data_IF_505236711111
#
_entry.id   IF_505236711111
#
_cell.length_a   1.000
_cell.length_b   1.000
_cell.length_c   1.000
_cell.angle_alpha   90.00
_cell.angle_beta   90.00
_cell.angle_gamma   90.00
#
_symmetry.space_group_name_H-M   'P 1'
#
loop_
_entity.id
_entity.type
_entity.pdbx_description
1 polymer ?
#
# COMPACT_ATOMS: atom_id res chain seq x y z
N UNK A 1 15.45 -29.33 24.19
CA UNK A 1 16.32 -28.23 23.88
C UNK A 1 17.47 -28.69 23.56
N UNK A 2 18.19 -27.99 22.38
CA UNK A 2 19.56 -28.66 22.08
C UNK A 2 20.05 -26.86 21.61
N UNK A 3 21.17 -26.81 22.26
CA UNK A 3 22.02 -25.66 21.71
C UNK A 3 23.10 -26.39 20.69
N UNK A 4 23.21 -25.58 19.35
CA UNK A 4 24.04 -25.87 18.40
C UNK A 4 25.46 -24.70 18.57
N UNK A 5 26.62 -26.02 19.26
CA UNK A 5 27.89 -24.60 19.12
C UNK A 5 28.49 -24.01 17.82
N UNK A 6 27.87 -24.42 16.48
CA UNK A 6 28.76 -24.17 15.25
C UNK A 6 28.20 -23.23 14.69
N UNK A 7 26.45 -23.08 14.92
CA UNK A 7 25.67 -21.89 14.51
C UNK A 7 25.51 -20.72 15.69
N UNK A 8 25.36 -21.13 16.76
CA UNK A 8 25.17 -20.83 18.05
C UNK A 8 23.71 -20.45 18.27
N UNK A 9 22.78 -21.18 17.55
CA UNK A 9 21.71 -21.08 17.90
C UNK A 9 21.13 -22.22 19.36
N UNK A 10 19.98 -21.40 19.79
CA UNK A 10 19.27 -22.40 20.97
C UNK A 10 18.18 -22.94 19.99
N UNK A 11 18.16 -23.93 19.76
CA UNK A 11 16.56 -24.94 19.65
C UNK A 11 15.77 -25.50 20.75
N UNK A 12 14.65 -24.64 20.80
CA UNK A 12 13.67 -25.06 22.05
C UNK A 12 12.91 -26.28 21.64
N UNK A 13 12.88 -27.50 22.62
CA UNK A 13 12.20 -28.31 22.29
C UNK A 13 10.76 -28.12 21.85
N UNK A 14 10.07 -28.07 20.92
CA UNK A 14 9.11 -28.09 20.80
C UNK A 14 8.24 -29.11 21.25
N UNK A 15 7.26 -29.32 22.41
CA UNK A 15 6.63 -30.06 23.67
C UNK A 15 5.05 -30.30 23.54
N UNK A 16 4.69 -29.11 22.51
CA UNK A 16 3.24 -29.24 22.43
C UNK A 16 3.14 -29.16 20.55
N UNK A 17 2.31 -30.36 20.19
CA UNK A 17 2.43 -30.09 18.43
C UNK A 17 1.77 -28.80 18.17
N UNK A 18 0.84 -28.07 19.12
CA UNK A 18 0.07 -27.10 18.70
C UNK A 18 1.40 -25.46 19.19
N UNK A 19 2.23 -25.95 19.59
CA UNK A 19 3.33 -25.00 19.75
C UNK A 19 4.40 -24.79 18.21
N UNK A 20 3.80 -24.42 17.50
CA UNK A 20 4.08 -24.19 16.29
C UNK A 20 2.99 -23.47 15.49
N UNK A 21 3.33 -21.87 15.49
CA UNK A 21 2.70 -20.98 15.04
C UNK A 21 1.56 -20.12 14.99
N UNK A 22 0.51 -21.50 15.22
CA UNK A 22 -1.10 -20.86 15.53
C UNK A 22 -1.32 -21.41 16.94
N UNK A 23 -1.92 -20.02 18.02
CA UNK A 23 -2.66 -19.85 18.89
C UNK A 23 -3.76 -19.55 18.80
N UNK A 24 -4.89 -20.67 19.28
CA UNK A 24 -6.03 -20.84 18.75
C UNK A 24 -6.67 -19.54 19.80
N UNK A 25 -6.31 -19.54 21.10
CA UNK A 25 -6.54 -17.99 21.68
C UNK A 25 -6.42 -16.72 21.13
N UNK A 26 -4.88 -16.34 20.75
CA UNK A 26 -4.71 -15.48 19.86
C UNK A 26 -5.85 -15.69 18.50
N UNK A 27 -5.55 -16.43 18.05
CA UNK A 27 -6.20 -16.23 16.57
C UNK A 27 -8.01 -16.20 16.70
N UNK A 28 -8.64 -16.69 18.10
CA UNK A 28 -9.98 -16.17 18.43
C UNK A 28 -10.10 -14.79 19.40
N UNK A 29 -8.92 -14.06 19.67
CA UNK A 29 -8.63 -12.94 19.99
C UNK A 29 -8.52 -11.89 18.67
N UNK A 30 -7.90 -11.80 18.30
CA UNK A 30 -7.01 -11.40 17.02
C UNK A 30 -7.67 -11.17 15.91
N UNK A 31 -8.61 -12.60 15.44
CA UNK A 31 -9.10 -13.07 14.19
C UNK A 31 -8.27 -12.65 13.08
N UNK A 32 -7.19 -12.92 13.07
CA UNK A 32 -6.00 -12.71 11.54
C UNK A 32 -4.96 -13.80 11.97
N UNK A 33 -4.27 -14.12 11.07
CA UNK A 33 -3.32 -15.15 10.94
C UNK A 33 -1.89 -14.89 11.83
N UNK A 34 -1.47 -16.04 12.61
CA UNK A 34 -0.34 -15.93 13.56
C UNK A 34 0.92 -16.81 13.16
N UNK A 35 1.70 -16.25 13.27
CA UNK A 35 3.16 -17.13 13.10
C UNK A 35 4.45 -16.53 14.44
N UNK A 36 4.41 -17.20 15.13
CA UNK A 36 5.40 -17.28 16.33
C UNK A 36 6.54 -17.65 16.53
N UNK A 37 7.15 -16.99 16.06
CA UNK A 37 8.65 -17.79 16.14
C UNK A 37 9.65 -17.32 17.11
N UNK A 38 9.94 -18.18 17.71
CA UNK A 38 11.56 -17.71 18.57
C UNK A 38 12.43 -17.33 18.53
N UNK A 39 12.84 -15.97 18.42
CA UNK A 39 14.50 -15.93 18.00
C UNK A 39 15.37 -15.73 19.08
N UNK A 40 16.48 -16.60 18.82
CA UNK A 40 17.54 -17.11 19.44
C UNK A 40 18.54 -16.88 18.84
N UNK A 41 19.13 -16.00 17.75
CA UNK A 41 20.26 -15.73 17.45
C UNK A 41 20.16 -14.41 16.90
N UNK A 42 21.48 -14.14 16.63
CA UNK A 42 21.93 -12.75 15.67
C UNK A 42 21.49 -12.60 13.95
N UNK A 43 22.11 -13.91 13.43
CA UNK A 43 21.65 -14.13 12.61
C UNK A 43 20.15 -14.41 12.31
N UNK A 44 19.06 -15.32 12.95
CA UNK A 44 17.89 -15.06 13.08
C UNK A 44 17.31 -14.02 13.41
N UNK A 45 17.52 -13.36 13.58
CA UNK A 45 16.80 -11.61 14.28
C UNK A 45 17.21 -10.87 13.06
N UNK A 46 18.36 -11.22 12.02
CA UNK A 46 18.64 -10.34 11.10
C UNK A 46 17.56 -10.63 10.12
N UNK A 47 17.33 -12.38 9.58
CA UNK A 47 16.53 -12.83 8.78
C UNK A 47 15.30 -12.34 8.92
N UNK A 48 14.81 -12.14 10.11
CA UNK A 48 13.27 -11.90 10.20
C UNK A 48 13.45 -10.23 10.34
N UNK A 49 13.99 -9.57 10.60
CA UNK A 49 14.20 -8.31 10.23
C UNK A 49 13.96 -7.53 9.37
N UNK A 50 14.98 -8.48 7.84
CA UNK A 50 14.55 -8.26 6.62
C UNK A 50 13.15 -8.84 5.76
N UNK A 51 13.10 -10.26 6.18
CA UNK A 51 11.78 -10.78 5.88
C UNK A 51 10.45 -9.52 6.67
N UNK A 52 10.25 -9.38 7.64
CA UNK A 52 9.66 -8.42 8.06
C UNK A 52 9.58 -7.04 7.23
N UNK A 53 10.64 -6.41 7.30
CA UNK A 53 11.21 -5.35 6.35
C UNK A 53 10.15 -5.33 5.13
N UNK A 54 10.35 -6.40 4.25
CA UNK A 54 10.01 -6.59 2.85
C UNK A 54 8.84 -6.32 2.56
N UNK A 55 8.24 -7.57 3.85
CA UNK A 55 6.65 -7.34 3.72
C UNK A 55 5.98 -6.13 4.15
N UNK A 56 6.54 -5.44 5.23
CA UNK A 56 5.56 -4.42 5.65
C UNK A 56 6.34 -2.82 4.16
N UNK A 57 7.04 -2.70 3.66
CA UNK A 57 7.67 -1.99 2.39
C UNK A 57 7.50 -2.70 1.19
N UNK A 58 6.59 -3.90 0.92
CA UNK A 58 6.20 -4.21 -0.17
C UNK A 58 4.94 -3.08 -0.84
N UNK A 59 5.72 -2.78 -1.95
CA UNK A 59 5.02 -1.59 -2.78
C UNK A 59 3.19 -2.38 -3.36
N UNK A 60 2.65 -1.25 -3.38
CA UNK A 60 1.19 -1.99 -3.64
C UNK A 60 1.15 -1.96 -5.27
N UNK A 61 1.94 -1.77 -6.03
CA UNK A 61 2.59 -1.27 -7.66
C UNK A 61 3.43 -1.73 -7.47
N UNK A 62 3.91 -3.15 -8.65
CA UNK A 62 5.03 -3.05 -8.78
C UNK A 62 5.52 -2.23 -9.90
N UNK A 63 7.07 -1.96 -10.08
CA UNK A 63 7.60 -0.92 -10.85
C UNK A 63 7.16 -1.45 -12.35
N UNK A 64 7.43 -2.25 -12.81
CA UNK A 64 7.47 -2.71 -14.46
C UNK A 64 5.61 -2.47 -14.47
N UNK A 65 4.39 -2.52 -14.20
CA UNK A 65 3.22 -2.46 -14.56
C UNK A 65 3.01 -0.82 -14.14
N UNK A 66 3.55 0.07 -13.07
CA UNK A 66 3.66 1.35 -13.01
C UNK A 66 3.88 1.90 -14.54
N UNK A 67 5.63 1.16 -15.05
CA UNK A 67 5.94 1.98 -15.90
C UNK A 67 4.76 1.44 -17.28
N UNK A 68 4.37 0.41 -17.10
CA UNK A 68 3.17 0.02 -18.46
C UNK A 68 2.25 0.91 -18.74
N UNK A 69 1.38 1.40 -17.69
CA UNK A 69 0.71 2.10 -17.14
C UNK A 69 1.06 4.04 -17.51
N UNK A 70 2.08 4.39 -16.93
CA UNK A 70 2.53 5.70 -17.74
C UNK A 70 2.61 5.84 -18.86
N UNK A 71 3.42 4.92 -19.58
CA UNK A 71 3.57 4.79 -21.09
C UNK A 71 2.63 4.80 -21.84
N UNK A 72 1.21 3.63 -21.38
CA UNK A 72 -0.38 3.81 -21.93
C UNK A 72 -1.19 5.28 -21.53
N UNK A 73 -0.53 5.96 -20.72
CA UNK A 73 -1.01 7.37 -20.51
C UNK A 73 -0.58 8.24 -21.73
N UNK A 74 0.98 8.06 -21.67
CA UNK A 74 1.49 9.18 -22.87
C UNK A 74 1.10 8.27 -23.88
N UNK A 75 0.77 7.41 -24.14
CA UNK A 75 0.41 7.15 -25.86
C UNK A 75 -1.30 7.63 -25.88
N UNK A 76 -2.03 7.32 -24.93
CA UNK A 76 -3.68 7.73 -24.62
C UNK A 76 -3.45 9.43 -24.50
N UNK A 77 -2.19 10.65 -24.80
CA UNK A 77 -2.55 11.74 -24.61
C UNK A 77 -2.33 12.29 -26.54
N UNK A 78 -1.78 11.66 -26.63
CA UNK A 78 -1.67 12.03 -28.59
C UNK A 78 0.07 12.77 -28.73
N UNK A 79 -0.24 12.57 -30.17
CA UNK A 79 0.92 13.63 -30.47
C UNK A 79 0.54 14.93 -30.15
N UNK A 80 1.52 15.88 -29.75
CA UNK A 80 1.48 17.63 -29.40
C UNK A 80 0.78 18.32 -30.45
N UNK A 81 0.09 18.75 -30.79
CA UNK A 81 -0.62 19.61 -31.70
C UNK A 81 -0.80 21.48 -30.72
N UNK A 82 0.38 21.98 -31.89
CA UNK A 82 0.74 23.51 -31.52
C UNK A 82 -0.69 24.10 -31.39
N UNK A 83 -1.48 23.69 -32.61
CA UNK A 83 -2.99 24.75 -32.74
C UNK A 83 -4.06 24.13 -31.55
N UNK A 84 -4.18 23.16 -31.19
CA UNK A 84 -5.06 22.89 -30.20
C UNK A 84 -4.75 22.71 -28.82
N UNK A 85 -3.18 22.38 -28.36
CA UNK A 85 -2.53 22.20 -27.24
C UNK A 85 -1.84 23.26 -26.37
N UNK A 86 -2.58 23.94 -25.38
CA UNK A 86 -1.82 24.83 -24.98
C UNK A 86 -0.96 24.11 -23.66
N UNK A 87 0.22 24.74 -23.52
CA UNK A 87 0.77 23.63 -22.70
C UNK A 87 1.00 23.49 -21.05
N UNK A 88 -0.09 24.35 -20.56
CA UNK A 88 -0.01 24.23 -19.33
C UNK A 88 -1.38 22.99 -18.82
N UNK A 89 -2.44 23.22 -20.35
CA UNK A 89 -3.59 22.04 -20.08
C UNK A 89 -3.05 21.14 -20.89
N UNK A 90 -2.13 20.73 -21.32
CA UNK A 90 -1.46 19.68 -22.09
C UNK A 90 -0.67 18.83 -21.10
N UNK A 91 -0.18 19.43 -20.06
CA UNK A 91 0.83 19.19 -19.06
C UNK A 91 -0.59 19.13 -18.00
N UNK A 92 -1.64 19.58 -17.49
CA UNK A 92 -2.39 18.80 -16.54
C UNK A 92 -3.01 17.80 -16.66
N UNK A 93 -3.60 17.47 -18.30
CA UNK A 93 -4.25 16.63 -18.92
C UNK A 93 -3.35 15.33 -18.68
N UNK A 94 -1.67 15.44 -18.85
CA UNK A 94 -0.85 14.56 -18.95
C UNK A 94 -0.93 13.66 -17.20
N UNK A 95 -0.83 14.59 -16.63
CA UNK A 95 -0.77 14.31 -14.96
C UNK A 95 -2.10 13.75 -14.64
N UNK A 96 -3.45 14.15 -15.26
CA UNK A 96 -4.52 13.56 -14.88
C UNK A 96 -4.11 12.19 -15.26
N UNK A 97 -3.91 12.33 -16.29
CA UNK A 97 -3.95 10.56 -17.05
C UNK A 97 -2.83 9.63 -16.52
N UNK A 98 -2.06 10.41 -15.96
CA UNK A 98 -0.62 9.18 -15.67
C UNK A 98 -1.81 9.02 -13.92
N UNK A 99 -2.37 9.66 -12.94
CA UNK A 99 -2.71 9.09 -12.13
C UNK A 99 -3.77 8.43 -12.18
N UNK A 100 -4.58 8.58 -12.95
CA UNK A 100 -5.61 7.44 -13.60
C UNK A 100 -5.51 6.37 -13.74
N UNK A 101 -4.53 6.33 -14.86
CA UNK A 101 -3.89 4.97 -15.36
C UNK A 101 -3.17 4.41 -13.85
N UNK A 102 -1.71 4.37 -13.37
CA UNK A 102 -1.35 4.18 -11.94
C UNK A 102 -2.93 3.94 -10.95
N UNK A 103 -3.79 4.49 -10.57
CA UNK A 103 -4.88 4.17 -9.75
C UNK A 103 -5.89 2.88 -10.25
N UNK A 104 -6.05 2.89 -11.73
CA UNK A 104 -6.37 1.67 -11.98
C UNK A 104 -5.52 0.28 -12.43
N UNK A 105 -5.02 0.76 -12.24
CA UNK A 105 -3.92 -0.46 -12.16
C UNK A 105 -3.42 -0.84 -10.17
N UNK A 106 -4.07 -0.45 -9.46
CA UNK A 106 -3.41 -0.28 -8.06
C UNK A 106 -4.26 -1.17 -7.76
N UNK A 107 -3.58 -2.28 -6.79
CA UNK A 107 -4.36 -3.60 -6.75
C UNK A 107 -4.65 -2.98 -5.16
N UNK A 108 -6.26 -3.42 -4.55
CA UNK A 108 -6.92 -3.17 -3.36
C UNK A 108 -6.35 -4.69 -2.17
N UNK A 109 -6.06 -4.73 -0.91
CA UNK A 109 -5.78 -5.60 -0.02
C UNK A 109 -7.65 -6.22 -0.04
N UNK A 110 -8.08 -7.69 -0.27
CA UNK A 110 -9.41 -7.98 0.28
C UNK A 110 -9.65 -8.06 1.40
N UNK A 111 -8.89 -7.17 2.23
CA UNK A 111 -9.34 -6.67 3.58
C UNK A 111 -9.62 -4.94 3.58
N UNK A 112 -9.10 -4.15 3.01
CA UNK A 112 -9.78 -2.89 2.38
C UNK A 112 -10.78 -3.24 1.44
N UNK A 113 -11.24 -3.72 0.65
CA UNK A 113 -12.50 -4.01 -0.08
C UNK A 113 -13.44 -4.35 0.96
N UNK A 114 -13.26 -4.64 1.65
CA UNK A 114 -14.49 -5.72 3.08
C UNK A 114 -14.82 -4.32 3.49
N UNK A 115 -13.60 -3.81 4.19
CA UNK A 115 -13.88 -2.76 4.84
C UNK A 115 -14.65 -1.72 4.55
N UNK A 116 -14.14 -1.54 3.28
CA UNK A 116 -14.94 -0.55 2.73
C UNK A 116 -16.72 -0.71 2.59
N UNK A 117 -16.38 -1.99 1.52
CA UNK A 117 -18.01 -2.46 1.79
C UNK A 117 -19.04 -3.00 3.03
N UNK A 118 -18.14 -2.95 3.87
CA UNK A 118 -19.14 -3.16 5.33
C UNK A 118 -19.17 -1.54 5.89
N UNK A 119 -19.21 -0.54 5.36
CA UNK A 119 -18.96 0.97 5.98
C UNK A 119 -18.12 0.92 7.04
N UNK A 120 -16.86 0.55 6.94
CA UNK A 120 -16.14 0.95 8.35
C UNK A 120 -15.32 1.82 8.05
N UNK A 121 -15.07 2.55 9.18
CA UNK A 121 -14.36 4.05 8.89
C UNK A 121 -12.43 3.57 8.79
N UNK A 122 -12.32 4.47 7.76
CA UNK A 122 -11.05 3.80 7.16
C UNK A 122 -10.19 5.05 7.34
N UNK A 123 -10.30 6.47 7.75
CA UNK A 123 -9.51 7.25 8.49
C UNK A 123 -10.58 8.14 9.41
N UNK A 124 -9.11 8.28 10.48
CA UNK A 124 -9.25 9.25 11.61
C UNK A 124 -8.95 10.40 11.59
N UNK A 125 -9.94 11.34 11.94
CA UNK A 125 -9.91 13.20 11.98
C UNK A 125 -9.65 13.26 13.28
N UNK A 126 -8.59 13.78 14.04
CA UNK A 126 -9.29 14.73 14.50
C UNK A 126 -10.06 15.99 14.66
N UNK A 127 -10.74 16.49 13.56
CA UNK A 127 -11.33 17.97 13.59
C UNK A 127 -12.15 17.69 12.48
N UNK A 128 -13.28 18.51 12.30
CA UNK A 128 -14.56 18.10 11.23
C UNK A 128 -13.73 18.82 9.98
N UNK A 129 -13.70 18.37 9.00
CA UNK A 129 -13.51 19.24 7.48
C UNK A 129 -15.19 19.49 7.03
N UNK A 130 -15.13 20.70 6.22
CA UNK A 130 -16.31 20.86 5.13
C UNK A 130 -15.85 20.46 3.70
N UNK A 131 -16.74 19.63 3.09
CA UNK A 131 -16.63 19.35 2.10
C UNK A 131 -16.25 21.29 0.96
N UNK A 132 -15.34 20.99 -0.01
CA UNK A 132 -14.96 21.61 -0.76
C UNK A 132 -14.95 21.57 -2.00
N UNK A 133 -16.27 22.13 -2.58
CA UNK A 133 -16.26 21.85 -4.36
C UNK A 133 -15.52 22.49 -4.88
N UNK A 134 -14.43 21.96 -5.72
CA UNK A 134 -13.44 22.59 -6.07
C UNK A 134 -13.82 23.34 -7.04
N UNK A 135 -14.41 22.56 -8.19
CA UNK A 135 -15.04 23.48 -9.41
C UNK A 135 -15.90 24.92 -9.48
N UNK A 136 -16.60 24.59 -8.23
CA UNK A 136 -17.44 26.03 -7.71
C UNK A 136 -16.80 27.11 -7.21
N UNK A 137 -15.42 26.73 -6.31
CA UNK A 137 -14.89 27.88 -5.66
C UNK A 137 -13.48 28.20 -7.19
N UNK A 138 -12.97 27.61 -7.80
CA UNK A 138 -12.92 27.68 -9.09
C UNK A 138 -13.29 28.72 -9.61
N UNK A 139 -14.31 28.59 -10.29
CA UNK A 139 -15.30 29.44 -11.21
C UNK A 139 -15.70 30.51 -9.81
N UNK A 140 -15.56 30.74 -8.80
CA UNK A 140 -15.81 31.46 -7.87
C UNK A 140 -14.39 32.58 -8.38
N UNK A 141 -13.23 32.30 -8.25
CA UNK A 141 -11.65 32.90 -8.11
C UNK A 141 -11.65 33.42 -9.30
N UNK A 142 -11.80 32.80 -10.42
CA UNK A 142 -11.46 33.26 -11.71
C UNK A 142 -12.99 34.51 -12.23
N UNK A 143 -14.05 34.46 -11.47
CA UNK A 143 -14.87 35.89 -11.89
C UNK A 143 -14.05 37.00 -10.92
N UNK A 144 -13.66 36.84 -10.48
CA UNK A 144 -12.65 37.94 -9.42
C UNK A 144 -11.41 38.97 -9.79
N UNK A 145 -10.73 37.31 -10.09
CA UNK A 145 -9.17 37.89 -11.02
C UNK A 145 -9.65 37.06 -12.32
N UNK A 146 -10.10 37.95 -13.47
CA UNK A 146 -10.24 37.32 -14.98
C UNK A 146 -8.90 37.47 -15.57
#
# INVERSE_FOLDING_TARGET
>A
SVFDPETGEFHLRCLDGLVNNFNSTMLQAIRCNMDIKFIGSGPASKAILYYLTDYITKSQLQAHVAYAALEMAVTKLGEYNPVEDYLESRACKLRQKCAHSLISKQELSAQQVVSYLMDFEDHFTSHKYVNLYWTSLEGFINKEEP
#
